data_IF_938281389866
#
_entry.id   IF_938281389866
#
_cell.length_a   1.000
_cell.length_b   1.000
_cell.length_c   1.000
_cell.angle_alpha   90.00
_cell.angle_beta   90.00
_cell.angle_gamma   90.00
#
_symmetry.space_group_name_H-M   'P 1'
#
loop_
_entity.id
_entity.type
_entity.pdbx_description
1 polymer ?
#
# COMPACT_ATOMS: atom_id res chain seq x y z
N UNK A 1 18.61 17.39 0.60
CA UNK A 1 16.86 16.20 0.26
C UNK A 1 17.12 15.02 -0.36
N UNK A 2 17.42 14.00 0.51
CA UNK A 2 17.35 12.37 0.31
C UNK A 2 15.91 12.00 -0.72
N UNK A 3 16.16 11.89 -1.56
CA UNK A 3 14.98 11.18 -2.81
C UNK A 3 14.29 10.23 -2.17
N UNK A 4 13.04 10.64 -2.55
CA UNK A 4 11.81 9.34 -2.48
C UNK A 4 12.87 8.04 -2.68
N UNK A 5 13.46 8.54 -4.03
CA UNK A 5 14.45 7.00 -4.51
C UNK A 5 15.08 5.67 -3.24
N UNK A 6 15.66 7.03 -2.89
CA UNK A 6 16.81 6.58 -1.84
C UNK A 6 16.19 6.32 -0.65
N UNK A 7 14.78 6.68 -0.20
CA UNK A 7 14.00 5.84 0.74
C UNK A 7 13.40 4.85 0.28
N UNK A 8 13.11 4.28 -0.92
CA UNK A 8 12.21 3.09 -1.24
C UNK A 8 13.34 2.02 -1.72
N UNK A 9 14.59 2.31 -2.12
CA UNK A 9 15.56 1.71 -2.40
C UNK A 9 16.32 0.83 -0.91
N UNK A 10 16.38 2.10 0.14
CA UNK A 10 16.64 1.65 1.42
C UNK A 10 15.63 0.57 2.30
N UNK A 11 14.02 0.94 2.17
CA UNK A 11 13.26 -0.14 2.89
C UNK A 11 13.96 -1.35 1.74
N UNK A 12 13.27 -1.60 0.42
CA UNK A 12 13.40 -2.88 -0.41
C UNK A 12 14.93 -3.68 0.32
N UNK A 13 15.75 -2.96 0.30
CA UNK A 13 16.73 -3.53 0.69
C UNK A 13 16.86 -3.77 2.47
N UNK A 14 16.32 -3.17 3.24
CA UNK A 14 16.26 -3.38 4.37
C UNK A 14 15.21 -4.78 4.46
N UNK A 15 14.57 -4.76 3.71
CA UNK A 15 13.12 -5.82 3.09
C UNK A 15 13.62 -6.96 3.11
N UNK A 16 14.59 -6.95 1.91
CA UNK A 16 15.04 -8.23 1.25
C UNK A 16 16.15 -9.15 2.40
N UNK A 17 16.78 -8.59 2.94
CA UNK A 17 17.52 -9.00 4.09
C UNK A 17 16.92 -9.69 5.26
N UNK A 18 15.66 -9.58 5.57
CA UNK A 18 14.65 -10.19 6.02
C UNK A 18 13.99 -11.10 5.58
N UNK A 19 14.02 -11.13 4.18
CA UNK A 19 13.19 -12.34 3.41
C UNK A 19 13.97 -13.24 3.29
N UNK A 20 15.44 -12.95 3.02
CA UNK A 20 16.75 -13.81 3.05
C UNK A 20 17.18 -14.57 3.97
N UNK A 21 16.73 -14.34 5.01
CA UNK A 21 17.31 -15.18 6.68
C UNK A 21 16.68 -16.43 6.32
N UNK A 22 14.98 -16.20 6.46
CA UNK A 22 14.52 -17.68 6.13
C UNK A 22 14.48 -18.95 4.94
N UNK A 23 14.90 -17.81 4.08
CA UNK A 23 15.15 -18.39 2.33
C UNK A 23 16.90 -18.29 1.62
N UNK A 24 17.37 -18.57 2.40
CA UNK A 24 18.64 -18.44 1.63
C UNK A 24 19.15 -18.50 0.22
N UNK A 25 18.75 -19.78 -0.39
CA UNK A 25 18.50 -20.88 -1.75
C UNK A 25 17.52 -20.63 -2.40
N UNK A 26 16.05 -19.71 -2.24
CA UNK A 26 14.67 -19.72 -2.77
C UNK A 26 15.25 -18.56 -3.86
N UNK A 27 14.47 -18.22 -4.57
CA UNK A 27 14.29 -17.17 -5.42
C UNK A 27 12.89 -15.89 -4.49
N UNK A 28 13.79 -14.89 -4.83
CA UNK A 28 13.43 -14.06 -4.19
C UNK A 28 13.00 -12.69 -5.45
N UNK A 29 11.52 -13.08 -5.36
CA UNK A 29 11.03 -11.52 -5.92
C UNK A 29 9.76 -10.80 -5.15
N UNK A 30 10.07 -9.61 -4.77
CA UNK A 30 8.60 -8.50 -4.43
C UNK A 30 8.90 -7.05 -4.86
N UNK A 31 7.70 -6.78 -4.93
CA UNK A 31 7.51 -4.90 -4.99
C UNK A 31 7.87 -4.67 -3.43
N UNK A 32 8.75 -3.67 -3.16
CA UNK A 32 8.90 -2.50 -2.40
C UNK A 32 7.88 -1.65 -2.35
N UNK A 33 7.85 -0.97 -3.57
CA UNK A 33 6.61 -0.40 -3.62
C UNK A 33 5.05 -0.44 -3.53
N UNK A 34 4.96 -1.32 -3.39
CA UNK A 34 3.30 -1.98 -3.45
C UNK A 34 3.07 -1.67 -1.56
N UNK A 35 4.50 -3.11 -1.23
CA UNK A 35 3.93 -2.75 -0.03
C UNK A 35 4.01 -1.60 0.80
N UNK A 36 4.56 -0.60 0.66
CA UNK A 36 5.17 0.78 0.76
C UNK A 36 3.88 1.41 0.73
N UNK A 37 3.26 0.99 -0.42
CA UNK A 37 2.01 1.46 -0.17
C UNK A 37 0.80 1.28 0.59
N UNK A 38 1.00 -0.16 1.12
CA UNK A 38 -0.05 -0.38 1.52
C UNK A 38 0.28 0.03 3.29
N UNK A 39 1.31 -0.11 3.61
CA UNK A 39 1.92 0.43 5.13
C UNK A 39 1.37 2.16 5.09
N UNK A 40 1.31 2.69 3.60
CA UNK A 40 0.83 4.48 3.93
C UNK A 40 -0.24 4.46 4.26
N UNK A 41 -1.31 3.56 3.86
CA UNK A 41 -2.77 3.32 3.78
C UNK A 41 -3.07 2.65 5.32
N UNK A 42 -2.35 2.11 5.66
CA UNK A 42 -2.46 1.71 7.47
C UNK A 42 -2.16 2.78 8.75
N UNK A 43 -0.94 3.21 7.91
CA UNK A 43 0.16 4.38 8.38
C UNK A 43 -1.36 5.85 8.61
N UNK A 44 -2.47 6.27 7.68
CA UNK A 44 -3.51 7.00 7.56
C UNK A 44 -4.36 6.90 8.93
N UNK A 45 -4.50 5.56 9.07
CA UNK A 45 -5.86 5.23 9.79
C UNK A 45 -5.09 4.86 11.35
N UNK A 46 -3.72 4.59 11.35
CA UNK A 46 -3.24 4.28 12.75
C UNK A 46 -2.72 5.86 13.73
N UNK A 47 -2.91 5.11 14.89
CA UNK A 47 -2.21 6.67 15.76
C UNK A 47 -1.41 5.86 17.52
N UNK A 48 -0.96 6.53 17.73
CA UNK A 48 -0.37 6.69 18.94
C UNK A 48 0.53 5.65 18.59
N UNK A 49 1.15 4.56 19.52
CA UNK A 49 2.43 3.70 19.52
C UNK A 49 2.22 2.67 18.23
N UNK A 50 1.25 2.71 17.34
CA UNK A 50 0.98 1.56 15.86
C UNK A 50 1.48 2.59 14.74
N UNK A 51 1.18 4.10 15.08
CA UNK A 51 1.67 4.63 13.63
C UNK A 51 3.29 4.76 14.08
N UNK A 52 3.98 5.12 15.40
CA UNK A 52 4.95 5.24 15.32
C UNK A 52 6.28 3.97 14.95
N UNK A 53 5.49 2.68 15.53
CA UNK A 53 5.47 1.74 14.84
C UNK A 53 6.13 1.66 13.39
N UNK A 54 5.32 1.51 12.32
CA UNK A 54 4.83 2.05 11.16
C UNK A 54 6.05 2.86 11.11
N UNK A 55 5.90 4.02 10.99
CA UNK A 55 6.86 4.91 10.58
C UNK A 55 8.27 4.42 11.01
N UNK A 56 8.51 4.21 12.04
CA UNK A 56 10.16 3.06 12.36
C UNK A 56 10.75 1.68 11.23
N UNK A 57 9.52 1.11 10.75
CA UNK A 57 9.89 0.37 9.70
C UNK A 57 10.67 0.92 9.13
N UNK A 58 10.38 2.01 8.45
CA UNK A 58 11.16 2.91 7.05
C UNK A 58 12.78 3.18 7.37
N UNK A 59 13.02 2.83 8.56
CA UNK A 59 13.96 3.70 9.42
C UNK A 59 15.04 4.47 8.39
N UNK A 60 14.31 5.62 8.07
CA UNK A 60 14.44 6.71 7.40
C UNK A 60 13.16 7.92 7.59
N UNK A 61 13.45 9.18 7.84
CA UNK A 61 12.95 10.00 7.98
C UNK A 61 12.20 10.80 6.51
N UNK A 62 12.83 9.68 5.54
CA UNK A 62 12.08 10.46 4.01
C UNK A 62 11.23 8.92 3.83
N UNK A 63 11.30 8.01 4.48
CA UNK A 63 10.15 6.95 4.05
C UNK A 63 8.89 6.95 5.14
N UNK A 64 9.23 7.73 6.36
CA UNK A 64 7.81 8.26 7.01
C UNK A 64 7.53 9.44 5.92
N UNK A 65 8.26 10.61 5.71
CA UNK A 65 7.87 11.84 4.45
C UNK A 65 7.23 11.38 3.20
N UNK A 66 7.45 10.42 2.59
CA UNK A 66 6.68 9.61 1.81
C UNK A 66 5.24 8.97 2.24
N UNK A 67 5.53 8.56 3.42
CA UNK A 67 4.52 7.88 4.06
C UNK A 67 3.07 9.19 4.78
N UNK A 68 3.98 10.20 5.06
CA UNK A 68 3.71 11.59 5.64
C UNK A 68 2.51 12.57 4.58
N UNK A 69 3.61 12.65 3.56
CA UNK A 69 2.87 13.84 2.37
C UNK A 69 1.36 13.48 1.95
N UNK A 70 1.05 12.00 2.42
CA UNK A 70 -0.17 11.47 1.96
C UNK A 70 -1.16 12.25 3.39
N UNK A 71 -0.60 12.13 4.82
CA UNK A 71 -1.50 12.33 5.83
C UNK A 71 -1.55 13.89 6.32
N UNK A 72 -0.69 14.32 6.06
CA UNK A 72 -0.82 15.76 6.72
C UNK A 72 -1.46 16.71 6.07
N UNK A 73 -1.65 16.93 4.65
CA UNK A 73 -2.33 17.85 4.07
C UNK A 73 -4.02 17.50 3.13
N UNK A 74 -5.10 16.70 4.71
CA UNK A 74 -6.13 17.10 4.55
C UNK A 74 -6.51 18.45 4.24
N UNK A 75 -5.74 19.28 4.97
CA UNK A 75 -6.16 20.56 5.57
C UNK A 75 -5.50 22.13 4.40
N UNK A 76 -4.75 21.10 3.21
CA UNK A 76 -3.49 22.01 2.61
C UNK A 76 -3.51 21.48 1.32
N UNK A 77 -4.40 22.41 0.48
CA UNK A 77 -4.28 21.89 -1.05
C UNK A 77 -2.92 21.82 -1.47
N UNK A 78 -2.33 20.65 -2.73
CA UNK A 78 -1.28 20.75 -3.22
C UNK A 78 0.14 19.84 -2.85
N UNK A 79 -0.35 18.77 -2.68
CA UNK A 79 0.23 17.58 -2.89
C UNK A 79 -0.73 16.48 -3.51
N UNK A 80 -0.81 16.36 -4.26
CA UNK A 80 -1.01 14.93 -4.83
C UNK A 80 0.38 13.79 -4.74
N UNK A 81 0.29 12.85 -3.81
CA UNK A 81 1.14 11.80 -3.67
C UNK A 81 0.51 10.80 -5.16
N UNK A 82 1.18 11.67 -6.23
CA UNK A 82 0.88 10.82 -7.21
C UNK A 82 1.92 9.68 -7.28
N UNK A 83 1.77 8.74 -7.23
CA UNK A 83 2.16 7.54 -7.72
C UNK A 83 2.02 7.42 -9.07
N UNK A 84 3.37 8.39 -10.00
CA UNK A 84 3.16 8.61 -11.00
C UNK A 84 3.73 7.47 -11.89
N UNK A 85 3.44 6.37 -11.63
CA UNK A 85 4.25 5.23 -12.30
C UNK A 85 3.80 4.70 -13.60
N UNK A 86 2.42 4.77 -13.15
CA UNK A 86 1.64 4.20 -14.33
C UNK A 86 1.34 5.16 -15.20
N UNK A 87 2.33 5.54 -16.15
CA UNK A 87 2.04 6.40 -17.41
C UNK A 87 1.95 5.62 -18.35
N UNK A 88 0.71 6.03 -19.23
CA UNK A 88 0.04 5.47 -20.58
C UNK A 88 1.68 5.47 -21.61
N UNK A 89 2.56 6.28 -21.22
CA UNK A 89 3.66 6.15 -22.30
C UNK A 89 4.33 5.90 -22.56
N UNK A 90 5.31 4.71 -21.31
CA UNK A 90 6.32 3.86 -21.00
C UNK A 90 6.11 2.58 -22.09
N UNK A 91 7.18 2.11 -22.77
CA UNK A 91 7.27 0.97 -23.25
C UNK A 91 7.44 -0.15 -22.63
N UNK A 92 6.10 -0.39 -21.31
CA UNK A 92 6.21 -1.32 -20.28
C UNK A 92 4.97 -1.66 -20.27
N UNK A 93 3.98 -2.83 -19.79
CA UNK A 93 2.96 -3.08 -18.84
C UNK A 93 3.55 -3.25 -17.46
N UNK A 94 2.38 -1.62 -16.74
CA UNK A 94 2.28 -1.82 -15.40
C UNK A 94 1.50 -1.67 -14.55
N UNK A 95 0.79 -3.10 -14.17
CA UNK A 95 -0.46 -2.72 -13.31
C UNK A 95 -0.21 -2.50 -11.74
N UNK A 96 -0.67 -1.18 -11.28
CA UNK A 96 -0.75 -1.16 -9.72
C UNK A 96 -2.29 -0.98 -9.19
N UNK A 97 -2.62 -2.13 -8.91
CA UNK A 97 -4.31 -2.02 -7.96
C UNK A 97 -3.99 -2.08 -6.46
N UNK A 98 -4.72 -1.29 -6.03
CA UNK A 98 -4.89 -1.43 -4.44
C UNK A 98 -6.18 -1.09 -4.11
N UNK A 99 -6.66 -1.96 -3.51
CA UNK A 99 -8.12 -2.15 -2.81
C UNK A 99 -7.86 -2.43 -0.97
N UNK A 100 -8.59 -1.74 -0.32
CA UNK A 100 -8.87 -1.91 1.06
C UNK A 100 -9.99 -3.01 0.77
N UNK A 101 -10.25 -4.09 2.12
CA UNK A 101 -11.00 -4.91 2.00
C UNK A 101 -11.49 -4.50 3.36
N UNK A 102 -12.67 -4.71 4.05
CA UNK A 102 -13.15 -4.14 5.36
C UNK A 102 -14.51 -4.72 5.72
N UNK A 103 -14.77 -5.47 7.06
CA UNK A 103 -15.95 -5.57 7.23
C UNK A 103 -16.99 -5.19 7.47
N UNK A 104 -17.91 -5.58 6.65
CA UNK A 104 -19.48 -5.18 5.97
C UNK A 104 -20.21 -4.23 7.51
N UNK A 105 -19.81 -4.90 8.62
CA UNK A 105 -20.39 -3.91 9.78
C UNK A 105 -19.94 -3.14 10.57
N UNK A 106 -17.96 -2.81 10.48
CA UNK A 106 -17.58 -2.15 10.57
C UNK A 106 -18.04 -0.83 9.91
N UNK A 107 -18.01 0.60 11.10
CA UNK A 107 -18.43 2.08 10.20
C UNK A 107 -16.73 2.41 9.96
N UNK A 108 -16.19 3.11 8.62
CA UNK A 108 -15.85 3.84 8.21
C UNK A 108 -15.18 4.63 8.63
N UNK A 109 -14.48 5.93 8.97
CA UNK A 109 -14.57 6.97 9.11
C UNK A 109 -14.27 7.47 7.53
N UNK A 110 -15.51 8.50 7.39
CA UNK A 110 -15.49 9.09 5.75
C UNK A 110 -14.19 9.79 5.31
N UNK A 111 -13.59 10.61 6.64
CA UNK A 111 -12.29 11.15 5.94
C UNK A 111 -11.18 10.31 5.90
N UNK A 112 -11.42 9.40 6.59
CA UNK A 112 -9.87 7.96 5.89
C UNK A 112 -10.45 7.68 4.72
N UNK A 113 -11.60 7.02 4.29
CA UNK A 113 -12.07 6.93 2.44
C UNK A 113 -11.95 7.89 1.99
N UNK A 114 -12.09 9.17 2.10
CA UNK A 114 -11.81 10.50 1.24
C UNK A 114 -10.27 10.88 1.17
N UNK A 115 -9.22 10.15 1.98
CA UNK A 115 -7.61 10.52 2.24
C UNK A 115 -7.41 9.22 0.71
N UNK A 116 -7.66 8.22 1.23
CA UNK A 116 -7.47 6.61 0.97
C UNK A 116 -7.40 6.50 -0.52
N UNK A 117 -8.81 7.49 -1.13
CA UNK A 117 -9.59 7.65 -2.58
C UNK A 117 -8.79 8.60 -3.23
N UNK A 118 -7.76 9.96 -2.47
CA UNK A 118 -7.50 11.20 -3.18
C UNK A 118 -5.84 10.92 -3.17
N UNK A 119 -5.27 10.08 -2.52
CA UNK A 119 -3.68 9.68 -1.85
C UNK A 119 -3.32 8.52 -2.81
N UNK A 120 -3.99 7.34 -2.79
CA UNK A 120 -3.51 6.12 -3.32
C UNK A 120 -4.11 5.62 -4.54
N UNK A 121 -5.34 6.48 -4.82
CA UNK A 121 -6.64 5.40 -6.22
C UNK A 121 -6.98 4.54 -5.48
N UNK A 122 -7.20 4.00 -4.48
CA UNK A 122 -7.74 2.76 -3.77
C UNK A 122 -9.38 3.28 -3.12
N UNK A 123 -10.06 2.38 -3.48
CA UNK A 123 -11.13 2.12 -2.57
C UNK A 123 -11.20 1.47 -1.80
N UNK A 124 -12.09 1.53 -1.08
CA UNK A 124 -12.72 0.36 0.55
C UNK A 124 -13.96 -0.40 -0.24
N UNK A 125 -13.89 -1.62 -0.33
CA UNK A 125 -15.04 -2.64 -0.24
C UNK A 125 -15.27 -3.53 0.63
N UNK A 126 -16.68 -2.94 1.43
CA UNK A 126 -17.27 -4.19 2.49
C UNK A 126 -17.83 -4.82 2.39
N UNK A 127 -16.57 -6.29 3.35
CA UNK A 127 -17.43 -7.68 2.39
C UNK A 127 -17.35 -8.18 3.83
N UNK A 128 -18.28 -9.60 3.91
CA UNK A 128 -18.77 -10.37 4.58
C UNK A 128 -17.76 -11.14 5.32
N UNK A 129 -16.44 -11.08 6.18
CA UNK A 129 -15.90 -11.55 6.69
C UNK A 129 -16.47 -12.27 7.82
N UNK A 130 -17.25 -12.01 8.60
CA UNK A 130 -17.90 -13.15 9.49
C UNK A 130 -18.81 -13.98 9.38
N UNK A 131 -19.63 -13.83 7.96
CA UNK A 131 -20.43 -14.72 8.17
C UNK A 131 -20.35 -15.50 6.73
N UNK A 132 -19.21 -14.61 5.64
CA UNK A 132 -19.07 -15.43 4.24
C UNK A 132 -17.57 -15.65 3.75
N UNK A 133 -16.87 -15.70 4.91
CA UNK A 133 -15.56 -15.81 4.66
C UNK A 133 -15.22 -16.35 3.91
N UNK A 134 -15.17 -17.52 2.94
CA UNK A 134 -14.77 -18.28 2.08
C UNK A 134 -15.13 -17.70 0.71
N UNK A 135 -16.16 -17.15 0.61
CA UNK A 135 -16.86 -16.37 -0.45
C UNK A 135 -16.27 -15.05 -0.74
N UNK A 136 -15.85 -14.15 0.30
CA UNK A 136 -15.20 -13.08 0.56
C UNK A 136 -13.77 -13.25 0.02
N UNK A 137 -13.15 -14.41 0.20
CA UNK A 137 -11.77 -14.99 -0.03
C UNK A 137 -11.93 -14.73 -1.85
N UNK A 138 -12.66 -16.07 -2.05
CA UNK A 138 -12.88 -15.85 -3.61
C UNK A 138 -13.06 -14.47 -4.34
N UNK A 139 -14.05 -13.49 -3.48
CA UNK A 139 -14.05 -12.55 -4.63
C UNK A 139 -13.27 -11.79 -4.41
N UNK A 140 -12.14 -11.34 -3.10
CA UNK A 140 -10.83 -10.79 -3.32
C UNK A 140 -10.03 -11.55 -4.35
N UNK A 141 -9.98 -13.03 -4.02
CA UNK A 141 -8.99 -13.41 -5.32
C UNK A 141 -9.57 -12.85 -6.99
N UNK A 142 -10.72 -13.39 -7.27
CA UNK A 142 -11.06 -13.04 -8.45
C UNK A 142 -10.55 -11.45 -8.67
N UNK A 143 -11.07 -10.66 -8.05
CA UNK A 143 -10.92 -8.58 -8.14
C UNK A 143 -9.39 -8.86 -8.41
N UNK A 144 -8.51 -9.82 -7.25
CA UNK A 144 -6.72 -9.62 -7.49
C UNK A 144 -6.60 -10.02 -9.44
N UNK A 145 -7.05 -11.38 -9.12
CA UNK A 145 -6.89 -11.41 -10.99
C UNK A 145 -7.14 -10.63 -12.12
N UNK A 146 -8.47 -10.02 -11.71
CA UNK A 146 -8.84 -9.05 -12.94
C UNK A 146 -7.95 -7.51 -13.10
N UNK A 147 -7.79 -7.63 -11.90
CA UNK A 147 -6.88 -6.21 -12.25
C UNK A 147 -4.97 -6.85 -12.50
N UNK A 148 -4.79 -7.82 -12.38
CA UNK A 148 -3.26 -8.18 -12.88
C UNK A 148 -3.05 -9.03 -14.01
N UNK A 149 -4.27 -9.19 -15.42
CA UNK A 149 -4.43 -9.35 -15.92
C UNK A 149 -4.21 -11.33 -16.26
N UNK A 150 -4.95 -11.70 -15.45
CA UNK A 150 -4.47 -13.10 -15.36
C UNK A 150 -3.31 -14.01 -15.46
N UNK A 151 -2.68 -13.12 -14.64
CA UNK A 151 -1.09 -13.75 -14.64
C UNK A 151 -1.03 -14.91 -13.76
N UNK A 152 -1.48 -15.16 -13.18
CA UNK A 152 -1.91 -16.97 -12.44
C UNK A 152 -1.67 -18.23 -13.29
N UNK A 153 -1.41 -18.06 -14.94
CA UNK A 153 -1.19 -19.13 -15.42
C UNK A 153 0.14 -19.33 -16.02
#
# INVERSE_FOLDING_TARGET
MNSISEATTKFALDFFKVLNKDHPSDNIIYSPLSISAALGMVLLGARGNTATQIEKVGNNKSFVLFLHICSTMADHSHVQCHLTINKPTASYELAIANRLYGEKTFNFLQQYLSCIQKLYQAELEPVDFQNAAEETREQINLWVETFTNELDH
#
